data_IF_947547304026
#
_entry.id   IF_947547304026
#
_cell.length_a   1.000
_cell.length_b   1.000
_cell.length_c   1.000
_cell.angle_alpha   90.00
_cell.angle_beta   90.00
_cell.angle_gamma   90.00
#
_symmetry.space_group_name_H-M   'P 1'
#
loop_
_entity.id
_entity.type
_entity.pdbx_description
1 polymer ?
#
# COMPACT_ATOMS: atom_id res chain seq x y z
N UNK A 1 -4.69 19.74 -8.10
CA UNK A 1 -4.91 19.11 -6.88
C UNK A 1 -3.94 18.29 -6.63
N UNK A 2 -3.51 19.27 -5.27
CA UNK A 2 -2.75 18.90 -4.17
C UNK A 2 -3.04 18.18 -2.65
N UNK A 3 -2.58 17.10 -2.49
CA UNK A 3 -2.29 16.73 -1.04
C UNK A 3 -1.89 17.01 -0.35
N UNK A 4 -2.16 17.98 0.94
CA UNK A 4 -1.70 18.01 1.94
C UNK A 4 -1.84 17.39 2.84
N UNK A 5 -1.13 17.80 4.35
CA UNK A 5 -1.64 16.86 5.58
C UNK A 5 -2.02 15.99 5.54
N UNK A 6 -1.35 14.68 5.42
CA UNK A 6 -1.52 13.37 5.07
C UNK A 6 -0.87 12.84 6.47
N UNK A 7 -1.89 12.00 7.78
CA UNK A 7 -1.62 11.63 8.17
C UNK A 7 -2.50 10.15 8.64
N UNK A 8 -1.49 9.46 9.37
CA UNK A 8 -2.14 8.35 9.82
C UNK A 8 -2.56 8.39 11.27
N UNK A 9 -3.74 8.18 12.28
CA UNK A 9 -3.83 8.29 13.22
C UNK A 9 -4.91 7.29 13.97
N UNK A 10 -4.19 5.67 14.58
CA UNK A 10 -5.36 5.09 14.82
C UNK A 10 -5.56 4.36 13.28
N UNK A 11 -6.95 3.97 13.45
CA UNK A 11 -7.66 3.54 12.12
C UNK A 11 -8.26 5.05 11.02
N UNK A 12 -7.69 5.81 11.20
CA UNK A 12 -8.34 7.04 10.51
C UNK A 12 -6.98 7.36 9.77
N UNK A 13 -7.10 7.19 8.19
CA UNK A 13 -6.40 7.99 7.71
C UNK A 13 -6.65 9.49 7.24
N UNK A 14 -6.24 10.73 7.24
CA UNK A 14 -6.80 12.08 6.81
C UNK A 14 -5.70 12.88 6.01
N UNK A 15 -6.05 13.60 4.76
CA UNK A 15 -5.35 14.55 4.37
C UNK A 15 -6.62 15.36 3.56
N UNK A 16 -5.79 16.88 3.30
CA UNK A 16 -6.23 18.00 2.56
C UNK A 16 -6.51 17.38 1.21
N UNK A 17 -7.28 18.15 0.45
CA UNK A 17 -7.29 18.31 -1.15
C UNK A 17 -8.33 19.35 -1.22
N UNK A 18 -7.41 20.37 -1.79
CA UNK A 18 -7.73 21.72 -2.25
C UNK A 18 -8.28 22.34 -0.65
N UNK A 19 -9.37 22.75 -0.73
CA UNK A 19 -10.08 23.55 0.42
C UNK A 19 -10.44 22.56 1.37
N UNK A 20 -10.87 21.77 1.32
CA UNK A 20 -11.65 20.73 1.83
C UNK A 20 -10.66 19.47 2.69
N UNK A 21 -11.02 18.63 4.06
CA UNK A 21 -10.48 17.80 4.75
C UNK A 21 -11.30 16.40 4.11
N UNK A 22 -10.17 15.60 3.86
CA UNK A 22 -10.65 14.04 3.51
C UNK A 22 -10.48 13.17 4.93
N UNK A 23 -11.58 12.15 5.51
CA UNK A 23 -10.79 11.45 6.48
C UNK A 23 -11.91 9.92 5.74
N UNK A 24 -11.02 9.14 6.42
CA UNK A 24 -11.54 7.90 6.01
C UNK A 24 -11.31 6.88 7.32
N UNK A 25 -12.43 6.11 7.75
CA UNK A 25 -11.62 5.18 8.78
C UNK A 25 -11.69 3.59 8.19
N UNK A 26 -10.76 3.31 8.13
CA UNK A 26 -10.14 2.01 8.05
C UNK A 26 -9.80 1.05 9.06
N UNK A 27 -10.60 0.06 9.14
CA UNK A 27 -10.68 -1.28 9.86
C UNK A 27 -9.10 -1.56 9.84
N UNK A 28 -8.62 -2.23 11.02
CA UNK A 28 -7.42 -3.17 10.59
C UNK A 28 -6.24 -2.38 10.29
N UNK A 29 -6.32 -1.29 10.19
CA UNK A 29 -5.00 -0.16 9.72
C UNK A 29 -4.06 -1.07 10.06
N UNK A 30 -3.24 -1.21 9.25
CA UNK A 30 -1.34 -1.78 9.52
C UNK A 30 -0.65 -0.40 9.18
N UNK A 31 -0.60 0.18 7.62
CA UNK A 31 0.81 0.78 7.18
C UNK A 31 -0.28 1.76 6.15
N UNK A 32 -0.02 3.23 5.54
CA UNK A 32 -0.63 3.97 4.68
C UNK A 32 0.70 4.67 3.83
N UNK A 33 0.12 4.39 2.95
CA UNK A 33 1.11 5.34 2.11
C UNK A 33 0.34 6.50 1.01
N UNK A 34 0.82 7.68 1.01
CA UNK A 34 0.46 8.85 -0.10
C UNK A 34 1.30 8.72 -1.09
N UNK A 35 1.13 7.67 -2.15
CA UNK A 35 1.76 7.99 -3.63
C UNK A 35 1.48 9.49 -4.37
N UNK A 36 1.98 10.63 -4.02
CA UNK A 36 1.92 11.64 -4.30
C UNK A 36 1.39 11.57 -6.01
N UNK A 37 2.56 11.22 -6.61
CA UNK A 37 2.96 10.75 -8.61
C UNK A 37 1.60 10.11 -9.22
N UNK A 38 0.86 9.28 -7.95
CA UNK A 38 -0.23 8.50 -8.96
C UNK A 38 -0.97 8.50 -8.01
N UNK A 39 -1.43 9.65 -7.88
CA UNK A 39 -2.95 10.54 -7.17
C UNK A 39 -3.77 9.61 -6.42
N UNK A 40 -2.73 8.17 -5.58
CA UNK A 40 -2.99 7.78 -5.14
C UNK A 40 -2.78 7.35 -3.20
N UNK A 41 -3.33 6.62 -2.72
CA UNK A 41 -3.43 6.71 -1.06
C UNK A 41 -3.55 5.12 -1.38
N UNK A 42 -2.16 4.35 -0.53
CA UNK A 42 -2.35 2.85 -0.46
C UNK A 42 -2.55 2.27 0.94
N UNK A 43 -3.06 1.73 1.30
CA UNK A 43 -3.25 1.36 2.24
C UNK A 43 -2.83 -0.11 2.83
N UNK A 44 -2.08 -0.91 3.81
CA UNK A 44 -2.23 -2.12 4.17
C UNK A 44 -3.19 -2.43 5.86
N UNK A 45 -4.17 -3.45 5.27
CA UNK A 45 -5.20 -4.05 6.08
C UNK A 45 -5.07 -5.06 6.96
N UNK A 46 -5.05 -5.73 8.23
CA UNK A 46 -5.56 -7.26 8.72
C UNK A 46 -5.55 -7.15 9.97
N UNK A 47 -6.47 -8.31 10.37
CA UNK A 47 -6.79 -8.24 11.96
C UNK A 47 -5.19 -8.94 12.51
N UNK A 48 -4.69 -10.06 11.88
CA UNK A 48 -3.66 -10.48 12.58
C UNK A 48 -2.44 -9.97 12.20
N UNK A 49 -1.14 -10.50 12.73
CA UNK A 49 0.23 -10.18 12.95
C UNK A 49 0.86 -9.54 10.99
N UNK A 50 0.30 -10.03 10.05
CA UNK A 50 0.27 -9.56 8.85
C UNK A 50 -1.19 -8.98 7.65
N UNK A 51 -0.77 -8.00 7.43
CA UNK A 51 -1.99 -7.77 6.37
C UNK A 51 -2.44 -8.70 5.58
N UNK A 52 -3.69 -8.57 5.54
CA UNK A 52 -4.37 -9.54 4.41
C UNK A 52 -4.63 -8.88 2.96
N UNK A 53 -5.04 -7.63 3.17
CA UNK A 53 -5.41 -6.66 2.12
C UNK A 53 -4.03 -5.43 1.67
N UNK A 54 -4.37 -4.98 0.81
CA UNK A 54 -3.75 -3.87 0.00
C UNK A 54 -5.30 -2.95 -0.61
N UNK A 55 -5.49 -1.85 -0.19
CA UNK A 55 -6.29 -1.14 -0.56
C UNK A 55 -5.56 0.14 -1.32
N UNK A 56 -6.33 0.20 -2.30
CA UNK A 56 -6.06 1.38 -3.40
C UNK A 56 -7.04 2.83 -2.88
N UNK A 57 -6.61 3.77 -2.51
CA UNK A 57 -7.78 5.47 -2.72
C UNK A 57 -7.12 5.96 -3.43
N UNK A 58 -8.38 6.09 -4.57
CA UNK A 58 -8.12 8.05 -4.74
C UNK A 58 -8.05 8.85 -4.02
N UNK A 59 -7.30 9.93 -4.13
CA UNK A 59 -6.98 11.46 -3.42
C UNK A 59 -8.29 11.46 -3.26
N UNK A 60 -9.31 12.10 -3.59
CA UNK A 60 -10.41 12.36 -3.56
C UNK A 60 -11.53 11.38 -2.55
N UNK A 61 -10.79 10.65 -2.04
CA UNK A 61 -11.32 9.32 -0.85
C UNK A 61 -12.18 8.17 -1.54
N UNK A 62 -12.28 8.07 -2.60
CA UNK A 62 -12.79 7.02 -3.35
C UNK A 62 -11.90 5.54 -3.72
N UNK A 63 -12.51 4.03 -2.96
CA UNK A 63 -11.71 3.54 -3.32
C UNK A 63 -11.69 3.15 -4.37
N UNK A 64 -10.65 2.51 -5.55
CA UNK A 64 -9.88 2.09 -6.52
C UNK A 64 -9.98 0.65 -6.80
N UNK A 65 -9.16 -0.23 -5.84
CA UNK A 65 -9.00 -1.36 -5.46
C UNK A 65 -8.83 -1.93 -4.48
N UNK A 66 -9.28 -3.29 -4.30
CA UNK A 66 -8.20 -4.12 -2.83
C UNK A 66 -8.01 -5.07 -3.80
N UNK A 67 -6.61 -5.86 -3.41
CA UNK A 67 -6.27 -6.90 -3.86
C UNK A 67 -6.06 -7.68 -2.72
N UNK A 68 -5.29 -8.97 -2.86
CA UNK A 68 -4.37 -9.96 -1.43
C UNK A 68 -3.55 -9.66 -1.80
N UNK A 69 -2.32 -10.23 -1.19
CA UNK A 69 -0.77 -10.93 -1.68
C UNK A 69 -0.84 -11.63 -2.62
N UNK A 70 0.36 -11.47 -3.50
CA UNK A 70 0.83 -12.33 -4.22
C UNK A 70 0.62 -14.07 -3.43
N UNK A 71 0.17 -15.16 -4.61
CA UNK A 71 0.32 -16.38 -4.37
C UNK A 71 1.63 -16.79 -3.83
N UNK A 72 1.70 -17.58 -2.99
CA UNK A 72 2.67 -18.00 -1.62
C UNK A 72 3.28 -16.95 -1.23
N UNK A 73 2.74 -15.47 -1.13
CA UNK A 73 3.34 -14.39 -0.26
C UNK A 73 2.32 -13.69 1.18
N UNK A 74 2.92 -13.24 2.40
CA UNK A 74 2.43 -12.28 3.09
C UNK A 74 2.81 -10.89 2.51
N UNK A 75 1.55 -9.80 3.03
CA UNK A 75 1.72 -8.24 2.83
C UNK A 75 3.19 -8.19 4.03
N UNK A 76 4.17 -7.04 3.87
CA UNK A 76 4.89 -6.31 5.21
C UNK A 76 4.08 -5.15 5.31
N UNK A 77 5.20 -4.23 4.35
CA UNK A 77 4.82 -3.21 4.22
C UNK A 77 5.19 -2.25 3.24
N UNK A 78 4.39 -0.94 3.16
CA UNK A 78 4.77 -0.15 1.90
C UNK A 78 6.04 0.35 1.70
N UNK A 79 7.04 0.89 0.87
CA UNK A 79 7.78 1.44 0.88
C UNK A 79 7.99 1.43 -0.91
N UNK A 80 8.97 2.86 -0.59
CA UNK A 80 9.84 3.58 -2.13
C UNK A 80 11.01 2.83 -2.25
N UNK A 81 10.86 2.19 -4.11
CA UNK A 81 12.25 1.86 -4.63
C UNK A 81 12.67 2.63 -5.94
N UNK A 82 14.19 2.97 -5.93
CA UNK A 82 14.11 4.22 -7.00
C UNK A 82 13.93 3.80 -8.42
N UNK A 83 13.90 2.49 -8.42
CA UNK A 83 13.32 2.03 -10.05
C UNK A 83 11.82 1.79 -10.58
N UNK A 84 11.29 1.23 -9.39
CA UNK A 84 9.83 0.88 -10.05
C UNK A 84 8.60 1.73 -9.42
N UNK A 85 9.39 3.32 -8.07
CA UNK A 85 8.55 3.68 -8.08
C UNK A 85 7.60 3.43 -5.92
N UNK A 86 7.00 3.57 -6.01
CA UNK A 86 5.95 2.81 -4.78
C UNK A 86 5.91 1.31 -5.00
N UNK A 87 5.90 0.39 -4.14
CA UNK A 87 5.96 -0.81 -3.69
C UNK A 87 5.79 -1.28 -2.50
N UNK A 88 5.28 -2.57 -2.56
CA UNK A 88 4.96 -3.46 -1.52
C UNK A 88 6.37 -4.16 -1.06
N UNK A 89 6.60 -4.59 0.11
CA UNK A 89 7.58 -5.29 0.58
C UNK A 89 6.31 -6.70 0.95
N UNK A 90 6.60 -7.89 0.18
CA UNK A 90 6.16 -9.33 0.58
C UNK A 90 6.96 -10.27 1.16
N UNK A 91 6.47 -11.02 2.13
CA UNK A 91 7.42 -11.96 2.45
C UNK A 91 6.95 -13.45 2.16
N UNK A 92 7.68 -14.00 1.78
CA UNK A 92 7.21 -15.69 0.99
C UNK A 92 7.46 -17.19 2.37
N UNK A 93 6.18 -17.43 1.88
CA UNK A 93 6.38 -18.91 3.00
C UNK A 93 7.72 -19.94 2.69
N UNK A 94 8.11 -19.65 1.56
CA UNK A 94 9.46 -20.27 1.24
C UNK A 94 10.17 -19.50 0.49
N UNK A 95 11.53 -19.91 0.50
CA UNK A 95 12.65 -19.16 -0.23
C UNK A 95 12.22 -19.21 -1.49
N UNK A 96 12.49 -18.46 -2.27
CA UNK A 96 12.25 -17.79 -4.39
C UNK A 96 14.01 -17.75 -4.26
N UNK A 97 14.29 -18.01 -5.12
CA UNK A 97 15.90 -17.82 -5.77
C UNK A 97 16.66 -17.12 -4.67
N UNK A 98 16.16 -17.94 -3.56
CA UNK A 98 17.51 -17.92 -2.47
C UNK A 98 16.74 -16.69 -0.79
N UNK A 99 15.73 -16.07 -1.42
CA UNK A 99 15.43 -14.92 -0.79
C UNK A 99 13.61 -15.25 -0.72
N UNK A 100 13.69 -14.91 0.73
CA UNK A 100 12.06 -14.35 1.37
C UNK A 100 11.75 -13.14 0.90
N UNK A 101 11.99 -12.53 1.49
CA UNK A 101 11.66 -11.03 1.01
C UNK A 101 11.52 -10.52 0.09
N UNK A 102 10.36 -9.94 -0.75
CA UNK A 102 10.85 -9.45 -2.21
C UNK A 102 9.91 -8.13 -2.20
N UNK A 103 10.45 -7.09 -3.00
CA UNK A 103 9.64 -6.01 -3.44
C UNK A 103 8.85 -5.94 -4.47
N UNK A 104 7.43 -5.76 -4.59
CA UNK A 104 6.67 -6.09 -5.47
C UNK A 104 6.06 -4.45 -5.98
N UNK A 105 6.08 -4.35 -7.44
CA UNK A 105 5.68 -3.27 -7.69
C UNK A 105 4.36 -3.24 -7.89
N UNK A 106 3.80 -2.10 -7.98
CA UNK A 106 2.29 -2.13 -7.74
C UNK A 106 1.66 -0.82 -9.01
N UNK A 107 1.15 -1.55 -10.04
CA UNK A 107 0.11 -0.78 -10.53
C UNK A 107 -1.08 -0.16 -9.63
N UNK A 108 -1.06 1.01 -9.35
CA UNK A 108 -1.45 2.05 -8.76
C UNK A 108 -3.27 2.58 -9.37
N UNK A 109 -3.19 1.63 -10.71
CA UNK A 109 -4.42 1.93 -11.14
C UNK A 109 -5.35 1.06 -10.88
N UNK A 110 -5.09 -0.25 -11.16
CA UNK A 110 -5.69 -1.87 -10.74
C UNK A 110 -5.59 -2.66 -9.46
N UNK A 111 -4.53 -2.40 -8.74
CA UNK A 111 -3.77 -2.76 -7.65
C UNK A 111 -2.81 -4.07 -8.22
N UNK A 112 -2.59 -4.25 -9.31
CA UNK A 112 -1.53 -5.38 -9.51
C UNK A 112 -0.43 -5.41 -8.81
N UNK A 113 0.17 -6.36 -8.67
CA UNK A 113 1.18 -7.32 -7.92
C UNK A 113 2.36 -7.33 -9.02
N UNK A 114 3.56 -6.92 -9.44
CA UNK A 114 4.80 -7.79 -10.38
C UNK A 114 5.68 -7.52 -9.05
N UNK A 115 6.14 -9.02 -8.92
CA UNK A 115 7.60 -9.12 -8.60
C UNK A 115 9.01 -8.26 -9.12
N UNK A 116 9.48 -7.89 -8.04
CA UNK A 116 10.90 -7.13 -8.66
C UNK A 116 11.54 -7.49 -8.68
N UNK A 117 12.37 -7.14 -7.34
CA UNK A 117 13.84 -7.95 -6.77
C UNK A 117 14.17 -8.36 -5.60
N UNK A 118 14.46 -8.78 -4.62
CA UNK A 118 14.81 -8.78 -3.45
C UNK A 118 14.48 -8.09 -2.27
N UNK A 119 14.38 -8.05 -1.19
CA UNK A 119 14.18 -6.78 -0.28
C UNK A 119 15.18 -6.63 0.54
N UNK A 120 15.92 -7.71 0.92
CA UNK A 120 17.38 -7.92 1.66
C UNK A 120 18.16 -8.59 0.96
#
# INVERSE_FOLDING_TARGET
>A
MEVKNFTVNKNVISWELNDGKISIAIDWLKNAYLYSKGKTILVLVGQVDFPSSLLGYSVDGKKKFEVAAPEGFVFSYITAHPEVGVCVVCGGKEKIDGWYDWHFAIDVKIGKLTRHCPAY
#
